data_IF_857942288541
#
_entry.id   IF_857942288541
#
_cell.length_a   1.000
_cell.length_b   1.000
_cell.length_c   1.000
_cell.angle_alpha   90.00
_cell.angle_beta   90.00
_cell.angle_gamma   90.00
#
_symmetry.space_group_name_H-M   'P 1'
#
loop_
_entity.id
_entity.type
_entity.pdbx_description
1 polymer ?
#
# COMPACT_ATOMS: atom_id res chain seq x y z
N UNK A 1 -8.28 -9.52 -25.03
CA UNK A 1 -8.74 -8.51 -24.19
C UNK A 1 -8.08 -7.46 -23.94
N UNK A 2 -6.72 -7.86 -23.34
CA UNK A 2 -5.65 -6.83 -22.70
C UNK A 2 -5.38 -5.57 -23.94
N UNK A 3 -5.23 -6.22 -25.29
CA UNK A 3 -4.61 -4.85 -26.11
C UNK A 3 -6.15 -4.04 -26.60
N UNK A 4 -7.22 -4.12 -25.98
CA UNK A 4 -8.45 -3.63 -26.45
C UNK A 4 -9.10 -3.16 -24.79
N UNK A 5 -8.32 -3.10 -23.98
CA UNK A 5 -8.25 -2.40 -22.59
C UNK A 5 -7.06 -1.15 -22.02
N UNK A 6 -7.21 -0.55 -21.57
CA UNK A 6 -6.28 0.50 -21.19
C UNK A 6 -6.25 0.90 -19.78
N UNK A 7 -5.34 0.46 -18.80
CA UNK A 7 -4.98 1.21 -17.84
C UNK A 7 -5.23 2.70 -17.63
N UNK A 8 -3.97 2.74 -18.69
CA UNK A 8 -3.20 4.08 -18.23
C UNK A 8 -4.49 5.24 -18.63
N UNK A 9 -5.28 4.88 -19.49
CA UNK A 9 -6.58 5.34 -19.62
C UNK A 9 -7.25 5.78 -18.84
N UNK A 10 -7.26 4.68 -18.52
CA UNK A 10 -8.55 4.87 -17.24
C UNK A 10 -7.93 5.54 -16.07
N UNK A 11 -6.50 5.70 -15.69
CA UNK A 11 -5.78 6.51 -14.48
C UNK A 11 -5.66 7.72 -14.69
N UNK A 12 -5.92 8.44 -15.80
CA UNK A 12 -4.92 9.51 -16.17
C UNK A 12 -5.76 10.80 -15.37
N UNK A 13 -6.13 10.30 -14.09
CA UNK A 13 -6.48 11.90 -13.00
C UNK A 13 -4.75 11.37 -12.19
N UNK A 14 -3.64 10.18 -11.63
CA UNK A 14 -2.59 10.20 -11.45
C UNK A 14 -1.72 11.06 -12.10
N UNK A 15 -1.80 11.27 -13.12
CA UNK A 15 -0.49 12.07 -14.05
C UNK A 15 -0.26 13.53 -13.45
N UNK A 16 -1.59 14.20 -12.81
CA UNK A 16 -0.61 15.61 -12.07
C UNK A 16 -0.02 14.94 -10.81
N UNK A 17 -0.21 13.88 -10.10
CA UNK A 17 0.61 13.29 -9.33
C UNK A 17 1.74 12.92 -8.87
N UNK A 18 2.14 12.24 -10.33
CA UNK A 18 3.08 11.45 -10.36
C UNK A 18 3.93 12.29 -11.35
N UNK A 19 3.73 12.67 -11.96
CA UNK A 19 4.40 13.45 -12.95
C UNK A 19 4.08 13.32 -14.33
N UNK A 20 4.61 14.12 -15.27
CA UNK A 20 4.46 13.52 -17.10
C UNK A 20 5.21 12.16 -17.25
N UNK A 21 5.23 11.17 -18.21
CA UNK A 21 5.93 10.35 -18.81
C UNK A 21 6.25 9.49 -17.46
N UNK A 22 5.74 9.44 -16.24
CA UNK A 22 5.54 8.67 -15.20
C UNK A 22 4.34 7.05 -15.40
N UNK A 23 5.05 5.88 -15.58
CA UNK A 23 4.06 5.00 -15.48
C UNK A 23 2.42 5.38 -16.42
N UNK A 24 1.29 6.04 -15.99
CA UNK A 24 -0.05 5.85 -16.41
C UNK A 24 0.18 6.95 -17.59
N UNK A 25 1.30 8.04 -17.85
CA UNK A 25 1.25 8.77 -18.71
C UNK A 25 2.94 8.41 -19.93
N UNK A 26 3.49 7.37 -19.13
CA UNK A 26 4.31 6.43 -20.26
C UNK A 26 4.16 6.14 -21.23
N UNK A 27 5.02 6.18 -22.25
CA UNK A 27 4.54 5.45 -23.60
C UNK A 27 4.63 4.01 -23.10
N UNK A 28 3.35 2.92 -23.64
CA UNK A 28 3.80 1.59 -23.26
C UNK A 28 4.89 0.67 -23.21
N UNK A 29 6.09 0.95 -23.80
CA UNK A 29 7.22 0.61 -23.29
C UNK A 29 8.40 0.55 -22.64
N UNK A 30 8.13 2.13 -22.18
CA UNK A 30 8.35 3.09 -21.26
C UNK A 30 7.46 2.51 -19.63
N UNK A 31 6.62 2.57 -20.08
CA UNK A 31 5.47 2.20 -19.05
C UNK A 31 5.90 0.67 -18.16
N UNK A 32 5.75 -0.15 -18.81
CA UNK A 32 6.62 -1.87 -18.98
C UNK A 32 7.87 -2.00 -18.24
N UNK A 33 8.96 -0.82 -18.70
CA UNK A 33 10.12 -1.10 -18.25
C UNK A 33 10.13 -0.10 -17.00
N UNK A 34 9.17 0.89 -16.87
CA UNK A 34 9.20 1.33 -15.13
C UNK A 34 7.87 0.54 -13.73
N UNK A 35 7.28 0.30 -14.62
CA UNK A 35 6.76 -0.93 -13.73
C UNK A 35 8.23 -2.41 -13.38
N UNK A 36 8.33 -2.74 -14.46
CA UNK A 36 9.83 -3.77 -13.99
C UNK A 36 10.46 -3.25 -12.87
N UNK A 37 11.21 -1.94 -13.18
CA UNK A 37 12.36 -1.31 -12.32
C UNK A 37 11.51 -1.33 -10.45
N UNK A 38 10.46 -0.78 -10.65
CA UNK A 38 9.26 -0.94 -9.95
C UNK A 38 9.53 -2.22 -8.83
N UNK A 39 9.37 -2.92 -9.58
CA UNK A 39 9.58 -4.84 -9.25
C UNK A 39 10.63 -4.94 -8.63
N UNK A 40 11.71 -4.75 -9.35
CA UNK A 40 13.17 -4.88 -9.06
C UNK A 40 13.55 -4.01 -7.76
N UNK A 41 13.15 -3.23 -7.22
CA UNK A 41 13.47 -2.30 -6.12
C UNK A 41 12.74 -2.96 -5.04
N UNK A 42 11.50 -3.64 -5.10
CA UNK A 42 10.76 -5.00 -4.12
C UNK A 42 10.60 -5.92 -4.47
N UNK A 43 12.52 -6.24 -4.99
CA UNK A 43 12.61 -7.95 -4.90
C UNK A 43 12.88 -8.30 -3.36
N UNK A 44 13.33 -9.51 -3.10
CA UNK A 44 13.30 -11.05 -2.42
C UNK A 44 14.76 -9.91 -1.39
N UNK A 45 15.75 -9.29 -2.23
CA UNK A 45 16.89 -9.53 -1.60
C UNK A 45 16.86 -7.71 -0.45
N UNK A 46 16.08 -6.52 -1.68
CA UNK A 46 15.81 -5.93 -0.62
C UNK A 46 14.64 -5.95 0.62
N UNK A 47 14.19 -6.64 0.71
CA UNK A 47 13.01 -7.00 1.59
C UNK A 47 13.93 -7.62 2.56
N UNK A 48 14.84 -8.28 2.92
CA UNK A 48 15.44 -8.92 3.84
C UNK A 48 15.62 -7.61 4.46
N UNK A 49 16.47 -6.37 4.12
CA UNK A 49 16.46 -4.73 4.62
C UNK A 49 15.45 -4.70 5.19
N UNK A 50 14.54 -4.96 4.32
CA UNK A 50 12.89 -3.46 4.71
C UNK A 50 12.34 -4.82 5.71
N UNK A 51 11.98 -6.16 6.13
CA UNK A 51 11.82 -6.09 7.51
C UNK A 51 12.57 -5.68 8.50
N UNK A 52 13.80 -5.61 8.76
CA UNK A 52 14.37 -4.76 9.78
C UNK A 52 14.07 -3.47 9.72
N UNK A 53 14.14 -2.73 9.03
CA UNK A 53 13.95 -1.55 8.73
C UNK A 53 12.16 -1.25 9.65
N UNK A 54 10.96 -2.05 8.93
CA UNK A 54 9.56 -1.87 9.26
C UNK A 54 9.86 -2.19 10.78
N UNK A 55 10.79 -3.36 11.71
CA UNK A 55 11.12 -3.32 12.83
C UNK A 55 11.71 -2.33 13.61
N UNK A 56 11.99 -1.60 13.33
CA UNK A 56 12.65 -0.62 14.16
C UNK A 56 11.97 0.61 13.81
N UNK A 57 11.19 1.28 12.91
CA UNK A 57 10.16 1.82 12.63
C UNK A 57 8.90 1.29 13.80
N UNK A 58 8.64 0.51 14.03
CA UNK A 58 7.75 -0.19 14.78
C UNK A 58 7.99 -0.03 16.27
N UNK A 59 9.91 -0.10 16.62
CA UNK A 59 10.12 0.11 18.21
C UNK A 59 9.98 1.61 18.27
N UNK A 60 10.37 2.03 17.58
CA UNK A 60 10.48 3.63 17.65
C UNK A 60 8.93 4.24 17.69
N UNK A 61 7.78 4.04 17.24
CA UNK A 61 6.68 3.85 16.62
C UNK A 61 6.25 3.87 18.57
N UNK A 62 6.20 3.25 19.14
CA UNK A 62 5.77 2.38 20.36
C UNK A 62 6.87 2.83 21.55
N UNK A 63 7.93 3.25 21.34
CA UNK A 63 8.80 3.66 22.66
C UNK A 63 8.27 5.29 23.39
N UNK A 64 7.32 5.67 22.76
CA UNK A 64 6.66 6.56 23.49
C UNK A 64 5.39 6.06 24.45
N UNK A 65 5.13 5.05 24.28
CA UNK A 65 3.87 4.20 24.50
C UNK A 65 3.78 3.85 26.01
N UNK A 66 3.00 4.46 27.04
CA UNK A 66 3.56 3.81 28.51
C UNK A 66 2.43 2.07 28.27
N UNK A 67 2.16 1.90 29.98
CA UNK A 67 1.30 0.26 30.15
C UNK A 67 0.10 0.52 29.66
N UNK A 68 -0.26 1.24 29.75
CA UNK A 68 -1.78 1.32 28.95
C UNK A 68 -2.13 2.85 28.18
N UNK A 69 -3.04 2.87 27.10
CA UNK A 69 -3.52 3.97 26.83
C UNK A 69 -4.73 3.71 25.28
N UNK A 70 -4.92 5.18 24.88
CA UNK A 70 -5.83 4.84 24.10
C UNK A 70 -5.80 5.73 22.94
N UNK A 71 -5.62 5.30 21.54
CA UNK A 71 -5.19 5.94 20.49
C UNK A 71 -6.57 5.71 19.51
N UNK A 72 -6.20 6.62 18.24
CA UNK A 72 -7.15 6.33 16.77
C UNK A 72 -6.24 5.76 15.99
N UNK A 73 -6.27 4.17 15.84
CA UNK A 73 -5.37 3.49 14.61
C UNK A 73 -4.90 3.71 13.56
N UNK A 74 -5.93 4.46 13.18
CA UNK A 74 -6.46 4.86 11.71
C UNK A 74 -5.28 6.27 11.28
N UNK A 75 -5.07 6.74 12.71
CA UNK A 75 -4.22 8.00 12.81
C UNK A 75 -3.17 7.69 12.59
N UNK A 76 -2.38 6.66 13.70
CA UNK A 76 -1.40 5.89 13.71
C UNK A 76 -0.85 4.99 12.79
N UNK A 77 -1.22 4.52 11.99
CA UNK A 77 -1.33 4.04 11.05
C UNK A 77 -0.74 4.20 9.70
N UNK A 78 -1.56 5.74 9.23
CA UNK A 78 -1.05 6.38 8.46
C UNK A 78 0.19 7.18 8.80
N UNK A 79 0.45 7.63 10.15
CA UNK A 79 2.27 7.77 10.86
C UNK A 79 3.10 6.68 9.84
N UNK A 80 2.89 5.95 10.58
CA UNK A 80 3.56 4.46 10.76
C UNK A 80 4.23 3.82 9.02
N UNK A 81 2.79 3.75 8.39
CA UNK A 81 2.97 3.32 6.66
C UNK A 81 3.84 4.47 6.16
N UNK A 82 3.84 5.58 6.35
CA UNK A 82 4.54 6.26 6.17
C UNK A 82 5.82 6.78 6.01
N UNK A 83 6.24 6.76 7.07
CA UNK A 83 7.79 6.11 8.24
C UNK A 83 8.42 4.94 7.63
N UNK A 84 7.70 4.06 7.36
CA UNK A 84 7.69 2.68 6.93
C UNK A 84 8.28 2.47 5.41
N UNK A 85 7.43 3.69 4.18
CA UNK A 85 7.45 3.37 2.89
C UNK A 85 8.97 4.62 2.50
N UNK A 86 9.00 5.48 3.94
CA UNK A 86 9.93 6.76 3.55
C UNK A 86 11.76 6.19 3.82
N UNK A 87 11.62 5.89 4.96
CA UNK A 87 12.30 4.37 5.04
C UNK A 87 12.92 3.56 4.47
N UNK A 88 12.00 2.67 3.93
CA UNK A 88 12.60 1.89 2.76
C UNK A 88 12.19 2.28 1.40
N UNK A 89 12.15 3.41 0.68
CA UNK A 89 12.15 3.76 -0.82
C UNK A 89 13.26 4.88 -0.74
N UNK A 90 13.33 5.86 0.45
CA UNK A 90 14.18 6.57 -0.07
C UNK A 90 15.40 6.49 1.39
N UNK A 91 15.88 5.96 2.15
CA UNK A 91 16.82 5.51 3.01
C UNK A 91 16.30 6.35 4.53
N UNK A 92 17.12 5.94 5.38
CA UNK A 92 16.93 6.35 6.93
C UNK A 92 17.70 7.57 6.83
N UNK A 93 18.60 8.16 5.70
CA UNK A 93 19.46 9.45 5.59
C UNK A 93 17.98 10.77 5.87
N UNK A 94 17.06 10.16 4.68
CA UNK A 94 15.88 11.24 4.17
C UNK A 94 14.99 10.97 5.50
N UNK A 95 14.45 9.65 5.93
CA UNK A 95 13.62 9.55 7.20
C UNK A 95 13.66 10.15 8.70
N UNK A 96 15.37 10.69 8.94
CA UNK A 96 15.53 11.21 9.79
C UNK A 96 15.21 12.65 9.09
N UNK A 97 15.85 13.03 7.87
CA UNK A 97 15.45 15.13 7.90
C UNK A 97 14.29 15.00 7.45
N UNK A 98 13.08 14.11 7.29
CA UNK A 98 11.88 14.21 7.12
C UNK A 98 10.99 15.38 7.92
N UNK A 99 10.54 16.43 7.29
CA UNK A 99 10.19 17.41 7.71
C UNK A 99 8.56 17.70 7.48
N UNK A 100 8.39 18.67 8.50
CA UNK A 100 6.71 18.82 8.05
C UNK A 100 6.22 19.53 7.06
N UNK A 101 7.07 19.82 6.57
CA UNK A 101 6.68 20.38 4.97
C UNK A 101 6.92 19.09 3.83
N UNK A 102 7.72 18.56 4.23
CA UNK A 102 7.43 16.84 3.38
C UNK A 102 6.13 16.20 3.46
N UNK A 103 5.60 16.43 4.86
CA UNK A 103 4.36 15.94 5.17
C UNK A 103 3.11 16.36 4.36
N UNK A 104 3.39 17.78 4.56
CA UNK A 104 2.36 18.84 4.02
C UNK A 104 2.15 18.88 2.39
N UNK A 105 3.44 19.30 2.10
CA UNK A 105 3.53 18.78 0.32
C UNK A 105 2.78 17.13 -0.15
N UNK A 106 3.02 16.16 1.04
CA UNK A 106 3.20 14.54 0.50
C UNK A 106 1.37 14.48 0.61
N UNK A 107 0.73 15.15 1.54
CA UNK A 107 -0.98 15.42 1.68
C UNK A 107 -1.87 16.41 0.85
N UNK A 108 -0.88 17.22 0.49
CA UNK A 108 -1.68 18.18 -0.83
C UNK A 108 -1.49 17.17 -2.52
N UNK A 109 -0.67 16.48 -2.45
CA UNK A 109 -0.53 15.80 -3.16
C UNK A 109 -1.84 14.56 -3.52
N UNK A 110 -2.00 13.83 -1.87
CA UNK A 110 -3.52 13.07 -1.83
C UNK A 110 -4.60 13.84 -1.96
N UNK A 111 -4.71 14.84 -1.53
CA UNK A 111 -6.18 15.74 -1.70
C UNK A 111 -6.35 15.93 -2.88
N UNK A 112 -5.50 16.28 -3.75
CA UNK A 112 -5.34 16.38 -5.18
C UNK A 112 -5.59 15.01 -5.63
N UNK A 113 -5.92 13.94 -5.34
CA UNK A 113 -6.30 12.89 -6.06
C UNK A 113 -7.92 12.13 -5.46
N UNK A 114 -9.02 13.09 -5.44
CA UNK A 114 -9.82 12.85 -5.62
C UNK A 114 -10.92 12.46 -6.57
N UNK A 115 -12.36 12.03 -6.53
CA UNK A 115 -13.13 11.60 -7.35
C UNK A 115 -13.33 12.49 -8.66
N UNK A 116 -13.44 13.76 -8.48
CA UNK A 116 -13.34 14.42 -9.20
C UNK A 116 -12.38 14.32 -10.35
N UNK A 117 -11.43 14.43 -9.93
CA UNK A 117 -10.40 14.34 -10.70
C UNK A 117 -10.03 12.68 -11.50
N UNK A 118 -10.87 11.93 -11.76
CA UNK A 118 -11.23 10.95 -12.76
C UNK A 118 -11.96 11.46 -14.02
N UNK A 119 -12.85 12.49 -13.45
CA UNK A 119 -13.54 13.39 -14.95
C UNK A 119 -12.71 14.00 -15.22
N UNK A 120 -12.13 14.82 -14.51
CA UNK A 120 -10.94 15.96 -15.06
C UNK A 120 -9.60 16.65 -14.18
N UNK A 121 -8.59 16.17 -14.14
CA UNK A 121 -7.85 16.23 -13.34
C UNK A 121 -7.24 17.62 -13.57
N UNK A 122 -7.58 18.50 -14.58
CA UNK A 122 -6.83 19.85 -14.79
C UNK A 122 -8.05 20.50 -14.63
N UNK A 123 -8.93 20.63 -13.73
CA UNK A 123 -9.76 21.81 -13.68
C UNK A 123 -9.59 23.07 -12.45
N UNK A 124 -10.09 23.69 -12.70
CA UNK A 124 -9.59 25.12 -11.81
C UNK A 124 -10.33 24.76 -10.59
N UNK A 125 -9.21 24.34 -9.54
CA UNK A 125 -9.37 24.26 -8.27
C UNK A 125 -8.34 24.15 -7.32
N UNK A 126 -8.70 24.79 -6.31
CA UNK A 126 -7.51 25.26 -5.14
C UNK A 126 -6.66 24.24 -4.59
N UNK A 127 -7.66 23.00 -4.33
CA UNK A 127 -6.83 21.61 -4.06
C UNK A 127 -6.28 21.15 -5.58
N UNK A 128 -5.95 21.70 -6.47
CA UNK A 128 -5.23 20.74 -7.72
C UNK A 128 -4.33 21.90 -7.74
N UNK A 129 -3.93 23.17 -7.84
CA UNK A 129 -2.90 24.15 -7.28
C UNK A 129 -2.55 24.01 -6.32
N UNK A 130 -2.56 23.46 -5.49
CA UNK A 130 -2.19 23.11 -4.40
C UNK A 130 -0.97 21.46 -4.87
N UNK A 131 -1.91 20.64 -4.97
CA UNK A 131 -1.23 19.60 -5.46
C UNK A 131 -0.11 19.97 -6.40
N UNK A 132 -0.32 20.32 -7.58
CA UNK A 132 0.92 20.66 -8.59
C UNK A 132 1.61 21.62 -8.14
N UNK A 133 1.40 22.57 -7.05
CA UNK A 133 2.57 23.06 -6.30
C UNK A 133 3.29 22.15 -5.68
N UNK A 134 2.84 21.20 -4.62
CA UNK A 134 3.40 20.52 -3.79
C UNK A 134 4.08 19.31 -4.73
N UNK A 135 3.38 19.05 -5.63
CA UNK A 135 4.82 17.93 -7.09
C UNK A 135 5.90 18.70 -7.30
N UNK A 136 5.66 19.87 -7.53
CA UNK A 136 7.25 20.31 -7.91
C UNK A 136 8.21 20.68 -7.20
N UNK A 137 7.26 20.94 -5.93
CA UNK A 137 8.19 21.20 -4.72
C UNK A 137 8.96 19.85 -3.84
N UNK A 138 8.01 18.92 -4.05
CA UNK A 138 8.58 17.55 -3.82
C UNK A 138 9.74 17.13 -4.75
N UNK A 139 9.89 17.19 -6.03
CA UNK A 139 10.48 17.06 -7.16
C UNK A 139 12.07 17.38 -6.88
N UNK A 140 11.76 19.13 -6.77
CA UNK A 140 12.68 19.81 -6.19
C UNK A 140 13.59 19.09 -4.38
N UNK A 141 12.89 18.68 -3.52
CA UNK A 141 13.35 17.72 -2.69
C UNK A 141 13.51 16.65 -2.56
N UNK A 142 13.81 15.75 -3.36
CA UNK A 142 14.13 14.17 -4.18
C UNK A 142 14.94 14.41 -5.00
N UNK A 143 14.92 15.42 -5.93
CA UNK A 143 16.13 15.64 -6.92
C UNK A 143 17.33 16.07 -6.02
N UNK A 144 16.96 16.73 -5.16
CA UNK A 144 18.05 17.34 -4.07
C UNK A 144 19.01 15.67 -3.10
N UNK A 145 18.13 15.39 -2.72
CA UNK A 145 18.91 13.72 -2.62
C UNK A 145 19.51 13.02 -3.79
N UNK A 146 19.21 13.02 -4.78
CA UNK A 146 19.58 12.33 -5.92
C UNK A 146 21.14 12.91 -6.66
N UNK A 147 20.90 13.80 -6.47
CA UNK A 147 21.92 15.33 -6.65
C UNK A 147 23.53 14.91 -5.60
N UNK A 148 23.08 14.63 -4.15
CA UNK A 148 23.82 14.38 -3.07
C UNK A 148 24.39 12.51 -2.96
N UNK A 149 23.58 11.89 -3.39
CA UNK A 149 23.82 10.27 -4.12
C UNK A 149 24.97 9.81 -4.94
N UNK A 150 24.43 11.07 -6.01
CA UNK A 150 25.80 11.12 -7.51
C UNK A 150 26.20 11.81 -6.86
N UNK A 151 27.07 12.77 -6.17
CA UNK A 151 28.13 13.44 -5.73
C UNK A 151 29.01 12.40 -4.76
N UNK A 152 28.17 11.19 -3.73
CA UNK A 152 28.92 10.57 -2.74
C UNK A 152 29.05 8.91 -3.68
N UNK A 153 30.45 9.22 -3.72
CA UNK A 153 31.04 7.84 -4.61
C UNK A 153 31.08 7.16 -3.55
N UNK A 154 30.66 5.57 -3.81
CA UNK A 154 30.58 4.15 -2.96
C UNK A 154 29.91 3.96 -1.42
N UNK A 155 28.83 4.33 -1.62
CA UNK A 155 27.62 3.90 -0.47
C UNK A 155 26.52 2.93 -1.17
N UNK A 156 26.71 1.90 -1.03
CA UNK A 156 24.99 0.93 -0.67
C UNK A 156 24.08 1.87 -0.04
N UNK A 157 23.07 2.06 -0.41
CA UNK A 157 22.28 2.59 0.36
C UNK A 157 21.02 1.62 1.36
N UNK A 158 21.19 0.52 -0.15
CA UNK A 158 20.16 -0.93 0.01
C UNK A 158 18.61 -0.13 0.13
N UNK A 159 18.01 0.33 -0.50
CA UNK A 159 16.92 1.49 -0.65
C UNK A 159 16.47 1.58 -2.37
N UNK A 160 14.76 1.62 -2.07
CA UNK A 160 14.30 1.41 -3.41
C UNK A 160 14.89 2.99 -4.60
N UNK A 161 15.65 3.79 -4.04
CA UNK A 161 16.00 4.85 -4.67
C UNK A 161 17.03 4.64 -5.40
N UNK A 162 17.66 4.15 -4.68
CA UNK A 162 19.37 3.36 -5.49
C UNK A 162 19.04 2.59 -6.81
N UNK A 163 17.85 1.73 -6.41
CA UNK A 163 17.41 1.15 -7.26
C UNK A 163 16.82 1.76 -8.96
N UNK A 164 16.20 2.77 -8.43
CA UNK A 164 15.38 3.79 -9.24
C UNK A 164 16.48 4.04 -10.18
N UNK A 165 17.65 5.05 -9.63
CA UNK A 165 18.69 5.62 -9.63
C UNK A 165 19.41 4.99 -10.83
N UNK A 166 19.62 3.52 -10.61
CA UNK A 166 20.61 2.36 -11.54
C UNK A 166 19.56 1.76 -12.75
N UNK A 167 18.33 2.36 -12.42
CA UNK A 167 17.45 2.01 -13.61
C UNK A 167 17.85 2.20 -15.17
N UNK A 168 17.48 1.04 -16.02
CA UNK A 168 17.96 1.59 -17.55
C UNK A 168 16.73 1.14 -18.60
N UNK A 169 16.28 1.94 -19.91
CA UNK A 169 15.13 1.52 -21.01
C UNK A 169 16.29 0.09 -21.47
N UNK A 170 15.14 -0.38 -22.14
CA UNK A 170 15.74 -1.62 -23.36
C UNK A 170 16.92 -0.68 -24.15
N UNK A 171 16.61 0.35 -24.75
CA UNK A 171 17.36 0.96 -25.47
C UNK A 171 18.96 1.72 -24.86
N UNK A 172 19.03 0.99 -23.66
CA UNK A 172 20.18 1.54 -22.76
C UNK A 172 20.27 2.59 -21.92
N UNK A 173 19.61 3.93 -22.46
CA UNK A 173 19.24 4.94 -21.39
C UNK A 173 18.56 5.12 -20.18
N UNK A 174 19.02 5.56 -19.53
CA UNK A 174 18.42 6.04 -17.85
C UNK A 174 16.91 6.70 -17.74
N UNK A 175 16.60 6.53 -17.04
CA UNK A 175 15.56 7.73 -15.87
C UNK A 175 16.34 8.88 -16.01
N UNK A 176 15.60 9.50 -16.47
CA UNK A 176 15.54 10.87 -15.75
C UNK A 176 15.34 11.14 -14.33
N UNK A 177 15.53 12.50 -13.93
CA UNK A 177 15.34 12.73 -12.29
C UNK A 177 13.82 12.56 -12.33
N UNK A 178 12.99 13.05 -13.47
CA UNK A 178 11.30 13.54 -12.74
C UNK A 178 10.58 11.97 -12.79
N UNK A 179 11.39 11.31 -13.82
CA UNK A 179 10.83 9.39 -14.04
C UNK A 179 11.22 9.09 -12.42
N UNK A 180 12.67 9.12 -12.16
CA UNK A 180 12.79 8.64 -10.85
C UNK A 180 12.14 9.62 -9.77
N UNK A 181 12.13 10.52 -9.74
CA UNK A 181 11.16 11.11 -8.55
C UNK A 181 9.46 10.90 -8.41
N UNK A 182 8.89 10.68 -9.62
CA UNK A 182 7.88 10.21 -10.33
C UNK A 182 7.72 8.39 -10.07
N UNK A 183 8.51 7.81 -9.86
CA UNK A 183 8.20 6.98 -9.54
C UNK A 183 8.73 6.07 -8.08
N UNK A 184 9.19 7.17 -7.39
CA UNK A 184 9.12 7.45 -5.79
C UNK A 184 7.89 7.85 -5.09
N UNK A 185 7.84 9.03 -5.94
CA UNK A 185 5.97 9.60 -5.28
C UNK A 185 4.73 8.34 -5.49
N UNK A 186 5.10 7.91 -6.96
CA UNK A 186 4.03 7.00 -7.22
C UNK A 186 4.07 5.16 -6.35
N UNK A 187 5.46 5.07 -5.83
CA UNK A 187 5.37 3.94 -4.81
C UNK A 187 4.78 4.46 -3.56
N UNK A 188 4.82 5.07 -3.33
CA UNK A 188 4.91 5.66 -1.45
C UNK A 188 3.62 5.83 -1.79
N UNK A 189 2.37 6.46 -2.50
CA UNK A 189 1.08 6.45 -2.85
C UNK A 189 0.63 5.35 -3.13
N UNK A 190 1.19 3.99 -3.62
CA UNK A 190 0.41 2.90 -3.96
C UNK A 190 0.85 2.24 -2.26
N UNK A 191 1.67 2.42 -1.53
CA UNK A 191 1.92 1.40 -0.22
C UNK A 191 1.61 2.15 0.67
N UNK A 192 1.22 3.60 1.01
CA UNK A 192 1.20 4.22 1.97
C UNK A 192 -0.31 3.93 2.46
N UNK A 193 -1.54 4.59 1.21
CA UNK A 193 -3.27 4.42 2.17
C UNK A 193 -3.30 3.15 1.99
N UNK A 194 -2.91 2.08 1.22
CA UNK A 194 -3.49 0.53 1.15
C UNK A 194 -3.20 0.32 2.25
N UNK A 195 -1.65 0.60 2.86
CA UNK A 195 -1.33 -0.47 3.59
C UNK A 195 -2.09 -0.09 5.36
N UNK A 196 -1.69 1.60 5.63
CA UNK A 196 -2.51 1.84 6.41
C UNK A 196 -3.84 1.30 6.85
N UNK A 197 -5.01 1.43 5.93
CA UNK A 197 -5.91 1.12 5.25
C UNK A 197 -6.63 -0.46 6.57
N UNK A 198 -5.10 -1.63 5.37
CA UNK A 198 -5.37 -2.71 5.91
C UNK A 198 -5.09 -3.01 7.02
N UNK A 199 -4.18 -2.43 7.74
CA UNK A 199 -3.33 -2.03 9.22
C UNK A 199 -4.25 -2.15 10.05
N UNK A 200 -5.50 -1.03 9.89
CA UNK A 200 -6.85 -0.75 10.77
C UNK A 200 -7.28 -1.41 10.52
N UNK A 201 -7.71 -2.25 9.80
CA UNK A 201 -8.79 -3.39 9.80
C UNK A 201 -8.49 -4.20 9.95
N UNK A 202 -6.96 -4.60 10.15
CA UNK A 202 -6.66 -6.29 10.76
C UNK A 202 -6.33 -6.24 12.27
N UNK A 203 -5.82 -4.68 12.90
CA UNK A 203 -6.33 -4.37 14.28
C UNK A 203 -7.59 -4.45 14.81
N UNK A 204 -8.76 -4.26 13.77
CA UNK A 204 -9.66 -3.95 14.80
C UNK A 204 -10.66 -5.21 14.36
N UNK A 205 -10.16 -6.06 13.58
CA UNK A 205 -10.64 -7.55 13.68
C UNK A 205 -9.97 -8.30 14.58
N UNK A 206 -8.86 -8.01 14.86
CA UNK A 206 -8.17 -8.50 15.83
C UNK A 206 -8.64 -8.32 17.27
N UNK A 207 -8.99 -7.54 17.27
CA UNK A 207 -10.17 -6.15 19.10
C UNK A 207 -11.64 -6.96 18.47
N UNK A 208 -12.37 -8.28 17.73
CA UNK A 208 -13.02 -8.41 17.27
C UNK A 208 -13.42 -9.63 17.25
N UNK A 209 -12.56 -10.31 17.10
CA UNK A 209 -12.43 -11.91 17.14
C UNK A 209 -11.33 -12.16 17.63
N UNK A 210 -12.04 -12.41 19.15
CA UNK A 210 -11.26 -12.96 20.17
C UNK A 210 -10.36 -14.61 19.81
N UNK A 211 -11.25 -15.55 19.17
CA UNK A 211 -10.71 -16.88 19.56
C UNK A 211 -9.58 -16.60 18.26
N UNK A 212 -9.68 -16.26 17.07
CA UNK A 212 -8.39 -15.96 16.37
C UNK A 212 -7.39 -15.25 16.12
N UNK A 213 -7.42 -14.33 17.21
CA UNK A 213 -6.75 -13.61 17.69
C UNK A 213 -6.07 -14.52 18.68
N UNK A 214 -6.58 -14.76 19.86
CA UNK A 214 -5.65 -15.58 20.71
C UNK A 214 -4.81 -16.78 19.63
N UNK A 215 -5.45 -17.38 18.83
CA UNK A 215 -4.16 -18.23 17.91
C UNK A 215 -2.91 -17.46 17.50
N UNK A 216 -3.55 -16.50 17.12
CA UNK A 216 -2.29 -15.08 16.36
C UNK A 216 -1.26 -15.12 17.11
N UNK A 217 -1.76 -14.74 18.84
CA UNK A 217 -1.14 -14.19 19.57
C UNK A 217 -0.09 -15.01 20.47
N UNK A 218 -0.81 -16.82 20.24
CA UNK A 218 0.02 -17.61 20.94
C UNK A 218 1.43 -18.16 20.12
N UNK A 219 0.89 -17.85 18.70
CA UNK A 219 1.45 -18.35 17.24
C UNK A 219 2.94 -17.32 17.36
N UNK A 220 2.83 -15.53 17.55
CA UNK A 220 3.39 -14.62 17.78
C UNK A 220 4.40 -14.70 19.15
N UNK A 221 3.77 -15.07 20.01
CA UNK A 221 4.17 -15.19 21.12
C UNK A 221 5.39 -16.40 21.43
N UNK A 222 5.38 -17.40 20.03
CA UNK A 222 6.31 -18.45 20.61
C UNK A 222 7.50 -18.35 19.95
N UNK A 223 7.06 -17.33 18.74
CA UNK A 223 8.37 -17.35 17.74
C UNK A 223 9.05 -16.05 18.01
N UNK A 224 8.43 -15.12 18.61
CA UNK A 224 9.42 -13.67 18.80
C UNK A 224 9.00 -13.18 20.17
N UNK A 225 10.17 -13.52 20.96
CA UNK A 225 10.37 -12.80 22.35
C UNK A 225 10.59 -10.90 21.85
N UNK A 226 10.36 -10.78 23.38
CA UNK A 226 10.49 -8.60 23.09
C UNK A 226 11.51 -8.42 22.47
N UNK A 227 12.39 -9.15 22.41
CA UNK A 227 14.08 -8.69 21.73
C UNK A 227 14.22 -9.76 20.81
N UNK A 228 13.45 -10.61 20.02
CA UNK A 228 13.80 -11.33 18.71
C UNK A 228 13.87 -10.17 17.63
N UNK A 229 15.19 -10.51 16.96
CA UNK A 229 14.98 -9.84 15.84
C UNK A 229 14.21 -10.26 14.68
N UNK A 230 13.09 -9.49 14.00
CA UNK A 230 12.16 -9.75 13.28
C UNK A 230 13.11 -9.96 12.06
N UNK A 231 13.19 -10.87 11.42
CA UNK A 231 13.56 -11.55 10.10
C UNK A 231 12.59 -11.65 8.64
N UNK A 232 12.82 -11.87 7.70
CA UNK A 232 11.98 -11.81 6.54
C UNK A 232 12.21 -13.87 6.38
N UNK A 233 12.95 -14.58 7.18
CA UNK A 233 13.02 -15.68 7.04
C UNK A 233 11.64 -16.10 8.08
N UNK A 234 11.89 -15.52 9.50
CA UNK A 234 10.69 -15.48 10.46
C UNK A 234 9.37 -15.29 10.47
N UNK A 235 9.17 -14.04 9.79
CA UNK A 235 8.06 -13.99 9.07
C UNK A 235 6.90 -14.88 8.04
N UNK A 236 7.83 -15.61 7.36
CA UNK A 236 7.23 -17.16 6.88
C UNK A 236 7.09 -18.08 7.31
N UNK A 237 6.81 -18.19 9.26
CA UNK A 237 6.79 -18.84 9.79
C UNK A 237 5.40 -18.75 11.06
N UNK A 238 4.72 -17.45 10.30
CA UNK A 238 3.35 -17.16 11.12
C UNK A 238 1.78 -17.18 10.13
N UNK A 239 1.90 -18.13 9.82
CA UNK A 239 1.02 -18.56 8.62
C UNK A 239 -0.77 -18.17 9.34
N UNK A 240 -0.91 -18.32 10.57
CA UNK A 240 -2.43 -17.96 11.19
C UNK A 240 -2.25 -16.16 11.01
N UNK A 241 -1.35 -15.52 11.80
CA UNK A 241 -1.66 -14.24 10.99
C UNK A 241 -1.16 -13.84 9.66
N UNK A 242 -0.81 -14.81 8.65
CA UNK A 242 -0.88 -14.79 7.23
C UNK A 242 -2.48 -14.62 6.47
N UNK A 243 -2.80 -15.75 7.23
CA UNK A 243 -4.38 -16.10 7.06
C UNK A 243 -5.31 -15.13 7.72
N UNK A 244 -5.03 -14.59 8.31
CA UNK A 244 -5.89 -13.71 9.16
C UNK A 244 -5.84 -12.51 8.33
N UNK A 245 -4.88 -11.87 7.88
CA UNK A 245 -4.67 -10.55 6.71
C UNK A 245 -5.29 -11.07 5.89
N UNK A 246 -5.44 -12.23 5.15
CA UNK A 246 -5.95 -12.82 4.01
C UNK A 246 -7.39 -12.36 4.23
N UNK A 247 -7.70 -13.01 5.21
CA UNK A 247 -9.34 -12.67 5.37
C UNK A 247 -9.85 -11.58 5.79
N UNK A 248 -9.15 -10.64 6.12
CA UNK A 248 -9.10 -8.85 5.73
C UNK A 248 -8.98 -8.28 4.96
N UNK A 249 -8.08 -9.11 3.57
CA UNK A 249 -8.35 -8.02 2.84
C UNK A 249 -9.37 -9.13 1.74
N UNK A 250 -10.18 -9.86 1.84
CA UNK A 250 -11.48 -10.48 1.60
C UNK A 250 -12.56 -9.65 1.86
N UNK A 251 -12.26 -9.40 2.91
CA UNK A 251 -13.71 -8.62 3.75
C UNK A 251 -13.85 -7.27 3.10
N UNK A 252 -12.42 -6.55 3.49
CA UNK A 252 -11.63 -5.44 3.10
C UNK A 252 -10.35 -4.96 2.13
N UNK A 253 -11.22 -5.19 0.89
CA UNK A 253 -9.86 -5.10 0.56
C UNK A 253 -10.05 -3.25 -0.14
N UNK A 254 -8.18 -3.01 -0.49
CA UNK A 254 -8.13 -1.54 -0.25
C UNK A 254 -8.58 -0.64 -1.50
N UNK A 255 -8.43 -1.76 -2.74
CA UNK A 255 -8.80 -1.29 -3.42
C UNK A 255 -10.64 -1.98 -4.22
N UNK A 256 -11.71 -1.08 -4.03
CA UNK A 256 -13.55 -2.10 -4.60
C UNK A 256 -13.05 -1.97 -5.74
N UNK A 257 -12.75 -1.23 -6.75
CA UNK A 257 -12.93 -1.46 -8.46
C UNK A 257 -11.46 -1.60 -8.80
N UNK A 258 -11.13 -2.14 -10.39
CA UNK A 258 -10.55 -2.08 -10.90
C UNK A 258 -10.77 -1.50 -12.34
N UNK A 259 -10.40 -0.63 -12.48
CA UNK A 259 -11.10 0.17 -13.66
C UNK A 259 -10.12 -0.10 -15.26
N UNK A 260 -10.73 -0.28 -16.40
CA UNK A 260 -9.96 -0.02 -17.71
C UNK A 260 -10.94 0.78 -18.57
N UNK A 261 -10.41 2.02 -19.31
CA UNK A 261 -11.11 2.38 -20.90
C UNK A 261 -11.05 1.43 -21.88
N UNK A 262 -12.17 0.99 -22.55
CA UNK A 262 -12.37 0.49 -24.05
C UNK A 262 -11.85 0.92 -24.88
N UNK A 263 -10.85 0.77 -25.44
CA UNK A 263 -10.10 1.27 -26.64
C UNK A 263 -10.71 0.91 -27.99
N UNK A 264 -11.02 -0.46 -28.16
CA UNK A 264 -11.67 -0.86 -29.12
C UNK A 264 -12.81 -1.82 -29.00
N UNK A 265 -14.36 -1.79 -29.44
CA UNK A 265 -15.58 -2.54 -29.61
C UNK A 265 -14.79 -3.62 -29.40
N UNK A 266 -15.50 -4.20 -28.12
CA UNK A 266 -15.46 -5.74 -27.56
C UNK A 266 -16.69 -6.47 -27.45
N UNK A 267 -16.59 -7.65 -27.67
CA UNK A 267 -18.21 -8.20 -27.77
C UNK A 267 -17.62 -9.34 -26.60
N UNK A 268 -18.74 -9.34 -25.33
CA UNK A 268 -18.08 -9.83 -24.45
C UNK A 268 -19.84 -10.71 -24.01
N UNK A 269 -19.70 -11.84 -24.45
CA UNK A 269 -20.52 -12.87 -24.27
C UNK A 269 -21.98 -12.92 -24.99
N UNK A 270 -22.04 -12.06 -26.25
CA UNK A 270 -22.75 -11.67 -27.07
C UNK A 270 -23.25 -10.01 -26.63
N UNK A 271 -22.84 -9.08 -25.82
CA UNK A 271 -22.97 -7.90 -25.33
C UNK A 271 -22.12 -7.00 -25.80
N UNK A 272 -22.25 -6.43 -26.64
CA UNK A 272 -21.09 -5.18 -27.28
C UNK A 272 -20.33 -4.01 -26.43
N UNK A 273 -19.67 -3.80 -26.25
CA UNK A 273 -19.15 -3.18 -25.37
C UNK A 273 -17.94 -1.97 -26.22
N UNK A 274 -18.86 -0.82 -26.40
CA UNK A 274 -18.40 0.27 -27.61
C UNK A 274 -17.28 0.87 -26.77
N UNK A 275 -16.29 0.91 -27.81
CA UNK A 275 -14.86 1.78 -27.31
C UNK A 275 -15.32 3.37 -26.93
N UNK A 276 -14.21 3.55 -25.70
CA UNK A 276 -14.86 5.29 -24.58
C UNK A 276 -15.57 4.74 -24.02
N UNK A 277 -15.97 3.56 -23.40
CA UNK A 277 -16.66 2.73 -22.23
C UNK A 277 -15.32 3.19 -21.04
N UNK A 278 -15.90 2.62 -19.98
CA UNK A 278 -14.94 2.36 -18.57
C UNK A 278 -15.54 1.29 -18.44
N UNK A 279 -15.04 -0.34 -18.48
CA UNK A 279 -15.32 -1.27 -17.82
C UNK A 279 -14.57 -1.43 -16.41
N UNK A 280 -15.00 -1.81 -15.02
CA UNK A 280 -14.46 -2.15 -13.87
C UNK A 280 -15.39 -3.71 -13.33
N UNK A 281 -14.01 -4.11 -12.96
CA UNK A 281 -13.97 -5.30 -12.11
C UNK A 281 -14.19 -5.14 -10.36
N UNK A 282 -15.29 -5.34 -10.16
CA UNK A 282 -15.46 -5.20 -8.65
C UNK A 282 -14.79 -6.11 -7.59
N UNK A 283 -13.30 -6.29 -7.39
CA UNK A 283 -13.29 -6.97 -6.07
C UNK A 283 -13.79 -6.97 -5.32
N UNK A 284 -14.69 -5.93 -4.48
CA UNK A 284 -15.50 -6.18 -3.32
C UNK A 284 -16.64 -6.77 -3.38
N UNK A 285 -17.63 -7.69 -4.90
CA UNK A 285 -18.20 -7.81 -5.22
C UNK A 285 -17.99 -9.04 -5.30
N UNK A 286 -16.72 -9.47 -6.25
CA UNK A 286 -15.97 -10.81 -6.23
C UNK A 286 -15.93 -11.86 -5.08
N UNK A 287 -15.32 -10.93 -4.43
CA UNK A 287 -14.61 -11.54 -2.92
C UNK A 287 -15.70 -12.05 -1.77
N UNK A 288 -17.33 -11.63 -2.41
CA UNK A 288 -19.09 -11.66 -1.98
C UNK A 288 -19.25 -12.61 -2.37
N UNK A 289 -18.80 -13.16 -3.83
CA UNK A 289 -19.99 -13.75 -4.55
C UNK A 289 -19.79 -14.79 -3.48
N UNK A 290 -21.28 -15.47 -3.27
CA UNK A 290 -21.64 -16.75 -2.63
C UNK A 290 -21.28 -18.19 -3.22
N UNK A 291 -20.83 -17.94 -5.04
CA UNK A 291 -20.60 -19.53 -5.54
C UNK A 291 -19.15 -19.66 -4.67
N UNK A 292 -17.91 -18.90 -4.34
CA UNK A 292 -16.98 -18.75 -4.19
C UNK A 292 -16.79 -19.01 -2.90
N UNK A 293 -17.30 -17.91 -2.23
CA UNK A 293 -17.22 -17.95 -0.79
C UNK A 293 -18.61 -18.13 -0.30
N UNK A 294 -18.67 -18.83 0.89
CA UNK A 294 -19.74 -19.40 1.63
C UNK A 294 -19.73 -18.56 2.82
N UNK A 295 -21.55 -17.95 3.05
CA UNK A 295 -21.27 -17.40 3.90
C UNK A 295 -20.36 -16.20 3.98
N UNK A 296 -20.43 -15.14 3.29
CA UNK A 296 -19.46 -14.13 2.29
C UNK A 296 -18.66 -13.13 3.75
N UNK A 297 -20.34 -13.22 4.01
CA UNK A 297 -19.79 -11.80 5.26
C UNK A 297 -19.33 -12.62 7.10
N UNK A 298 -19.18 -13.55 6.59
CA UNK A 298 -18.43 -14.24 7.95
C UNK A 298 -17.09 -14.14 7.74
N UNK A 299 -16.71 -13.77 9.10
CA UNK A 299 -15.12 -13.56 8.92
C UNK A 299 -14.66 -14.66 9.89
N UNK A 300 -14.11 -15.74 8.80
CA UNK A 300 -13.19 -16.89 8.96
C UNK A 300 -11.97 -17.35 8.49
N UNK A 301 -10.81 -17.06 8.54
CA UNK A 301 -9.15 -16.56 8.37
C UNK A 301 -8.83 -18.49 7.66
N UNK A 302 -9.75 -19.81 8.09
CA UNK A 302 -9.42 -20.54 7.80
C UNK A 302 -10.58 -21.44 6.78
N UNK A 303 -11.48 -20.71 5.88
CA UNK A 303 -12.09 -21.08 4.88
C UNK A 303 -11.34 -21.82 4.06
N UNK A 304 -11.87 -22.49 3.44
CA UNK A 304 -11.41 -23.13 1.77
C UNK A 304 -11.19 -21.97 0.75
N UNK A 305 -9.80 -22.00 0.39
CA UNK A 305 -9.19 -21.07 -0.70
C UNK A 305 -10.14 -21.77 -2.09
N UNK A 306 -10.80 -20.48 -2.62
CA UNK A 306 -11.67 -21.06 -3.99
C UNK A 306 -11.11 -21.97 -5.13
N UNK A 307 -11.41 -22.38 -5.97
CA UNK A 307 -10.45 -23.44 -6.87
C UNK A 307 -9.99 -22.22 -8.06
N UNK A 308 -10.83 -21.39 -8.08
CA UNK A 308 -10.69 -20.37 -9.13
C UNK A 308 -9.70 -19.44 -8.98
N UNK A 309 -8.67 -18.75 -10.11
CA UNK A 309 -7.64 -18.36 -9.75
C UNK A 309 -8.45 -16.85 -9.57
N UNK A 310 -8.93 -15.93 -10.02
CA UNK A 310 -10.08 -15.16 -10.03
C UNK A 310 -10.77 -14.62 -8.90
N UNK A 311 -11.31 -15.59 -8.14
CA UNK A 311 -12.37 -15.23 -6.96
C UNK A 311 -11.85 -14.64 -6.24
N UNK A 312 -10.46 -14.81 -5.71
CA UNK A 312 -9.56 -13.87 -4.83
C UNK A 312 -8.28 -13.09 -5.22
N UNK A 313 -8.63 -11.56 -5.78
CA UNK A 313 -7.82 -11.27 -6.16
C UNK A 313 -8.04 -9.86 -5.34
N UNK A 314 -7.34 -9.45 -4.06
CA UNK A 314 -7.15 -8.41 -3.50
C UNK A 314 -6.08 -7.13 -3.74
N UNK A 315 -5.01 -8.31 -4.75
CA UNK A 315 -4.03 -7.85 -5.44
C UNK A 315 -4.33 -7.25 -6.67
N UNK A 316 -5.24 -7.72 -7.32
CA UNK A 316 -5.68 -8.10 -8.42
C UNK A 316 -5.12 -9.03 -9.94
N UNK A 317 -5.12 -9.36 -11.05
CA UNK A 317 -4.63 -10.54 -11.29
C UNK A 317 -3.72 -10.17 -13.06
N UNK A 318 -3.16 -10.86 -13.35
CA UNK A 318 -2.47 -11.38 -14.41
C UNK A 318 -1.66 -10.26 -14.69
N UNK A 319 -1.27 -9.78 -16.01
CA UNK A 319 -0.10 -8.95 -15.85
C UNK A 319 0.01 -7.38 -15.45
N UNK A 320 -1.30 -7.11 -14.51
CA UNK A 320 -1.34 -5.71 -13.96
C UNK A 320 -1.42 -6.68 -12.64
N UNK A 321 -0.97 -7.18 -11.89
CA UNK A 321 -1.10 -7.47 -10.22
C UNK A 321 -0.23 -6.38 -10.00
N UNK A 322 -0.34 -5.96 -8.29
CA UNK A 322 -0.04 -5.46 -7.54
C UNK A 322 1.68 -5.93 -8.00
N UNK A 323 2.58 -4.42 -8.28
CA UNK A 323 4.23 -5.11 -8.00
C UNK A 323 4.48 -5.32 -6.47
N UNK A 324 3.64 -4.46 -5.58
CA UNK A 324 3.95 -4.69 -4.12
C UNK A 324 3.51 -5.68 -3.02
N UNK A 325 2.75 -6.92 -3.66
CA UNK A 325 2.19 -7.43 -3.54
C UNK A 325 3.17 -8.78 -2.13
N UNK A 326 4.32 -8.55 -2.00
CA UNK A 326 5.26 -9.48 -1.53
C UNK A 326 5.34 -8.26 -0.25
N UNK A 327 5.78 -7.01 -0.67
CA UNK A 327 6.40 -6.25 0.73
C UNK A 327 4.82 -6.10 1.45
N UNK A 328 3.62 -5.70 0.92
CA UNK A 328 2.57 -5.52 1.83
C UNK A 328 2.34 -6.37 2.54
N UNK A 329 2.13 -7.73 2.06
CA UNK A 329 2.34 -8.89 2.90
C UNK A 329 3.73 -8.69 4.25
N UNK A 330 4.60 -8.95 3.35
CA UNK A 330 6.01 -8.79 4.59
C UNK A 330 5.67 -7.50 5.33
N UNK A 331 5.36 -6.02 4.93
CA UNK A 331 5.18 -5.52 6.00
C UNK A 331 4.13 -5.35 6.99
N UNK A 332 2.60 -6.01 6.84
CA UNK A 332 1.86 -6.44 7.42
C UNK A 332 2.45 -7.21 8.69
N UNK A 333 2.55 -7.93 8.10
CA UNK A 333 3.62 -9.38 9.04
C UNK A 333 4.53 -8.59 10.04
N UNK A 334 5.31 -7.45 9.65
CA UNK A 334 6.39 -7.23 10.39
C UNK A 334 5.52 -6.37 11.25
N UNK A 335 4.78 -5.41 10.50
CA UNK A 335 4.15 -4.56 12.11
C UNK A 335 3.15 -5.46 13.01
N UNK A 336 3.00 -6.68 12.55
CA UNK A 336 1.95 -7.41 13.67
C UNK A 336 2.71 -8.04 15.03
N UNK A 337 3.97 -8.96 13.97
CA UNK A 337 4.96 -9.11 14.81
C UNK A 337 5.37 -8.97 15.76
N UNK A 338 5.71 -7.14 15.61
CA UNK A 338 6.40 -6.50 16.52
C UNK A 338 5.34 -5.98 17.30
N UNK A 339 4.17 -5.91 17.25
CA UNK A 339 3.36 -5.33 18.30
C UNK A 339 2.85 -6.16 18.77
N UNK A 340 2.20 -7.06 18.79
CA UNK A 340 1.47 -8.16 19.25
C UNK A 340 1.84 -8.85 20.30
N UNK A 341 3.19 -9.20 20.48
CA UNK A 341 3.83 -10.22 21.53
C UNK A 341 3.96 -8.90 22.28
N UNK A 342 3.82 -7.75 22.73
CA UNK A 342 4.20 -6.67 23.29
C UNK A 342 2.79 -5.53 24.17
N UNK A 343 1.71 -6.02 23.39
CA UNK A 343 0.76 -5.12 23.24
C UNK A 343 -0.55 -6.20 23.25
N UNK A 344 -1.62 -6.04 24.36
CA UNK A 344 -2.75 -6.30 23.49
C UNK A 344 -3.88 -5.41 23.41
N UNK A 345 -5.06 -5.64 22.49
CA UNK A 345 -6.05 -4.65 22.03
C UNK A 345 -7.13 -4.86 22.51
N UNK A 346 -8.02 -3.95 22.51
CA UNK A 346 -9.73 -4.07 22.97
C UNK A 346 -10.01 -2.39 22.19
N UNK A 347 -11.47 -3.08 21.61
CA UNK A 347 -12.03 -1.50 20.74
C UNK A 347 -12.54 -0.73 22.21
N UNK A 348 -12.82 0.25 22.39
CA UNK A 348 -12.70 1.35 23.19
C UNK A 348 -14.16 1.20 23.87
N UNK A 349 -15.44 1.08 22.60
CA UNK A 349 -16.78 0.57 22.87
C UNK A 349 -16.59 -0.75 21.81
N UNK A 350 -17.02 -1.92 22.70
CA UNK A 350 -17.37 -3.03 22.22
C UNK A 350 -18.22 -2.64 21.10
N UNK A 351 -19.39 -1.76 21.18
CA UNK A 351 -20.59 -1.95 20.26
C UNK A 351 -20.53 -1.27 19.13
N UNK A 352 -19.10 -0.23 18.51
CA UNK A 352 -19.11 -0.14 17.71
C UNK A 352 -18.92 -0.82 16.42
N UNK A 353 -19.56 -0.59 15.25
CA UNK A 353 -19.64 -1.07 14.07
C UNK A 353 -18.88 -0.40 13.09
N UNK A 354 -17.31 -0.26 13.09
CA UNK A 354 -17.02 0.33 11.69
C UNK A 354 -17.30 -0.28 10.67
N UNK A 355 -17.46 0.47 9.76
CA UNK A 355 -17.76 0.50 8.20
C UNK A 355 -16.53 0.26 7.45
N UNK A 356 -16.69 0.53 6.11
CA UNK A 356 -16.31 0.18 5.12
C UNK A 356 -16.14 1.77 4.72
N UNK A 357 -15.34 2.92 4.09
CA UNK A 357 -15.46 4.24 3.81
C UNK A 357 -15.59 4.05 2.24
N UNK A 358 -16.94 3.74 1.47
CA UNK A 358 -16.73 3.58 0.35
C UNK A 358 -16.73 5.16 -0.57
N UNK A 359 -16.75 6.06 0.03
CA UNK A 359 -16.16 7.38 -0.71
C UNK A 359 -14.93 8.06 -0.75
N UNK A 360 -14.15 7.10 0.12
CA UNK A 360 -12.38 7.37 -0.28
C UNK A 360 -12.38 6.49 -1.81
N UNK A 361 -11.02 6.41 -2.43
CA UNK A 361 -10.53 6.04 -3.30
C UNK A 361 -10.19 4.76 -3.06
N UNK A 362 -9.37 4.72 -1.40
CA UNK A 362 -8.73 3.66 -0.88
C UNK A 362 -9.93 3.59 0.07
N UNK A 363 -10.01 2.29 0.27
CA UNK A 363 -10.93 1.48 1.39
C UNK A 363 -10.26 1.88 2.44
N UNK A 364 -10.74 2.28 3.60
CA UNK A 364 -10.30 2.18 5.14
C UNK A 364 -11.60 2.10 6.03
N UNK A 365 -11.33 2.14 7.18
CA UNK A 365 -12.64 2.22 7.82
C UNK A 365 -13.39 3.50 8.26
N UNK A 366 -14.75 3.47 8.55
CA UNK A 366 -14.90 4.67 8.69
C UNK A 366 -14.18 5.03 10.21
N UNK A 367 -13.63 6.25 10.53
CA UNK A 367 -12.73 6.72 11.45
C UNK A 367 -14.00 8.08 12.43
N UNK A 368 -13.40 7.97 13.52
CA UNK A 368 -11.97 7.47 14.08
C UNK A 368 -12.00 6.02 14.93
N UNK A 369 -11.13 4.99 14.50
CA UNK A 369 -10.72 3.94 15.06
C UNK A 369 -10.28 3.69 16.46
N UNK A 370 -11.08 4.06 16.94
CA UNK A 370 -10.32 4.16 18.75
C UNK A 370 -10.31 2.48 19.47
N UNK A 371 -9.20 2.26 19.83
CA UNK A 371 -8.88 1.30 20.46
C UNK A 371 -7.44 1.51 21.47
N UNK A 372 -7.43 0.81 22.91
CA UNK A 372 -7.07 0.61 24.34
C UNK A 372 -6.04 -0.50 23.96
N UNK A 373 -4.66 -0.01 24.03
CA UNK A 373 -3.78 -1.11 24.07
C UNK A 373 -3.09 -1.24 25.76
N UNK A 374 -2.85 -2.08 26.14
CA UNK A 374 -2.29 -2.80 27.40
C UNK A 374 -1.17 -3.59 27.17
N UNK A 375 -0.15 -3.00 27.90
CA UNK A 375 1.51 -3.71 27.43
C UNK A 375 1.38 -5.18 28.16
N UNK A 376 1.59 -6.47 27.70
CA UNK A 376 1.73 -7.46 28.11
C UNK A 376 3.03 -7.40 29.27
N UNK A 377 2.20 -8.31 30.14
CA UNK A 377 3.50 -8.52 31.40
C UNK A 377 4.81 -9.74 31.03
#
# INVERSE_FOLDING_TARGET
>A
LDLKLSRAAAYQATVPVFGKGVIFDAPPDKMKAQLKIQVDALRYQNMKNYSTVISQEVDDWVAGWGDEGELDFLDEFLRLTLHTATHCLLGKDFRDRMTEEFRELYHALEKGLQAIAFVDPYMQQPVFEARDKALIRLQALIGGIIAERRASSHIEYGDALETFMAGTYTDGSRLTENEITGLVIATMFAGHHTSSGTATWTLTELARQKAYSAEVSEELQALFKIDSQITLESLREIPKLEAFIEEVLRLHPPLVLLMRRVIEDIDYNGTLIEAGKTVAISIYGSHRNTDYFPDPEKFDPYRPKPDTLFAYIPFGGGPHKCAGNAFAMMQMKAIFAALLPRYEFELVDPDVTYQDDLSAIVLKPTGPCRLRYTKRK
#
